data_IF_107638336645
#
_entry.id   IF_107638336645
#
_cell.length_a   1.000
_cell.length_b   1.000
_cell.length_c   1.000
_cell.angle_alpha   90.00
_cell.angle_beta   90.00
_cell.angle_gamma   90.00
#
_symmetry.space_group_name_H-M   'P 1'
#
loop_
_entity.id
_entity.type
_entity.pdbx_description
1 polymer ?
#
# COMPACT_ATOMS: atom_id res chain seq x y z
N UNK A 1 -16.27 10.80 -14.63
CA UNK A 1 -14.90 11.00 -14.42
C UNK A 1 -14.16 9.70 -13.68
N UNK A 2 -14.08 8.93 -14.03
CA UNK A 2 -12.89 7.96 -13.53
C UNK A 2 -11.39 8.30 -12.11
N UNK A 3 -11.54 8.90 -11.58
CA UNK A 3 -10.26 9.18 -10.43
C UNK A 3 -9.36 7.27 -11.05
N UNK A 4 -8.72 7.51 -11.48
CA UNK A 4 -7.28 6.46 -10.94
C UNK A 4 -7.06 7.01 -9.90
N UNK A 5 -7.16 6.28 -9.16
CA UNK A 5 -6.50 6.37 -7.45
C UNK A 5 -5.23 6.01 -7.29
N UNK A 6 -4.09 6.88 -6.57
CA UNK A 6 -2.63 6.26 -7.03
C UNK A 6 -2.79 4.69 -5.80
N UNK A 7 -2.18 3.90 -6.23
CA UNK A 7 -1.71 2.75 -5.92
C UNK A 7 -1.52 2.54 -4.36
N UNK A 8 -0.67 3.98 -3.38
CA UNK A 8 -0.53 3.81 -2.56
C UNK A 8 -2.20 4.30 -1.68
N UNK A 9 -2.69 5.73 -2.30
CA UNK A 9 -3.98 5.36 -1.60
C UNK A 9 -5.14 4.65 -1.90
N UNK A 10 -5.17 3.43 -2.55
CA UNK A 10 -6.10 2.68 -2.32
C UNK A 10 -5.55 1.60 -0.99
N UNK A 11 -3.94 1.55 -1.18
CA UNK A 11 -3.41 0.39 -0.26
C UNK A 11 -3.77 0.98 1.28
N UNK A 12 -3.55 2.48 1.50
CA UNK A 12 -3.48 3.36 2.37
C UNK A 12 -4.97 3.47 2.70
N UNK A 13 -6.39 3.20 2.18
CA UNK A 13 -7.33 3.12 2.07
C UNK A 13 -7.81 1.80 2.75
N UNK A 14 -7.32 0.70 1.83
CA UNK A 14 -8.15 -0.49 2.48
C UNK A 14 -7.04 -0.27 3.87
N UNK A 15 -5.80 -0.70 3.97
CA UNK A 15 -5.45 -0.70 5.67
C UNK A 15 -6.21 -0.13 6.71
N UNK A 16 -5.76 1.53 6.34
CA UNK A 16 -7.14 2.04 7.00
C UNK A 16 -8.73 1.67 7.57
N UNK A 17 -9.47 1.01 6.44
CA UNK A 17 -10.73 0.26 6.69
C UNK A 17 -10.05 -1.16 7.44
N UNK A 18 -9.11 -1.72 7.06
CA UNK A 18 -9.04 -2.99 7.62
C UNK A 18 -8.58 -3.05 9.25
N UNK A 19 -7.68 -1.75 9.64
CA UNK A 19 -7.63 -1.49 11.01
C UNK A 19 -6.00 -2.50 11.58
N UNK A 20 -5.60 -3.37 10.58
CA UNK A 20 -4.74 -4.04 10.98
C UNK A 20 -3.79 -4.59 9.34
N UNK A 21 -2.52 -4.60 10.50
CA UNK A 21 -1.76 -4.64 9.31
C UNK A 21 -1.87 -6.06 8.33
N UNK A 22 -1.86 -5.94 7.05
CA UNK A 22 -2.32 -7.11 5.88
C UNK A 22 -0.62 -7.47 4.98
N UNK A 23 -0.72 -8.72 4.42
CA UNK A 23 0.48 -8.94 3.63
C UNK A 23 0.42 -7.87 2.46
N UNK A 24 1.32 -7.88 1.25
CA UNK A 24 1.09 -7.20 -0.10
C UNK A 24 0.49 -8.08 -0.54
N UNK A 25 0.54 -9.32 -0.76
CA UNK A 25 -0.28 -9.83 -1.43
C UNK A 25 -1.82 -9.60 -1.53
N UNK A 26 -2.46 -9.55 -0.06
CA UNK A 26 -3.66 -9.87 0.22
C UNK A 26 -4.38 -8.45 -0.17
N UNK A 27 -3.03 -7.26 0.52
CA UNK A 27 -3.76 -5.68 -0.43
C UNK A 27 -4.33 -5.74 -2.02
N UNK A 28 -3.33 -6.17 -2.46
CA UNK A 28 -3.31 -6.43 -3.69
C UNK A 28 -4.48 -7.16 -4.67
N UNK A 29 -4.91 -8.37 -3.25
CA UNK A 29 -6.35 -9.05 -3.97
C UNK A 29 -7.36 -7.93 -3.46
N UNK A 30 -7.41 -7.21 -2.16
CA UNK A 30 -8.62 -6.61 -2.10
C UNK A 30 -8.43 -5.41 -2.50
N UNK A 31 -7.65 -5.03 -3.20
CA UNK A 31 -7.66 -3.57 -3.64
C UNK A 31 -7.84 -3.91 -5.22
N UNK A 32 -7.90 -4.80 -5.80
CA UNK A 32 -8.21 -5.47 -7.19
C UNK A 32 -9.98 -5.41 -7.09
N UNK A 33 -10.31 -6.54 -6.06
CA UNK A 33 -11.57 -6.84 -5.65
C UNK A 33 -12.66 -5.91 -5.44
N UNK A 34 -11.74 -4.42 -4.96
CA UNK A 34 -12.81 -3.57 -4.41
C UNK A 34 -12.41 -3.29 -5.69
N UNK A 35 -12.22 -2.90 -6.58
CA UNK A 35 -12.62 -2.02 -7.72
C UNK A 35 -11.44 -0.92 -7.57
N UNK A 36 -10.61 -0.96 -6.63
CA UNK A 36 -9.79 0.30 -6.52
C UNK A 36 -9.05 0.61 -7.48
N UNK A 37 -8.15 -0.33 -8.08
CA UNK A 37 -6.83 -0.12 -8.99
C UNK A 37 -7.02 -1.62 -9.70
N UNK A 38 -6.59 -0.77 -10.96
CA UNK A 38 -6.49 -2.27 -12.24
C UNK A 38 -5.69 -2.67 -12.48
N UNK A 39 -4.63 -3.54 -12.83
CA UNK A 39 -3.27 -3.29 -13.34
C UNK A 39 -3.59 -4.43 -14.94
N UNK A 40 -2.83 -4.13 -16.27
CA UNK A 40 -3.10 -5.04 -16.75
C UNK A 40 -1.86 -5.94 -17.01
N UNK A 41 -2.02 -7.06 -16.45
CA UNK A 41 -1.38 -8.16 -16.90
C UNK A 41 0.13 -8.44 -16.07
N UNK A 42 0.05 -7.54 -15.21
CA UNK A 42 1.26 -7.51 -14.31
C UNK A 42 1.18 -7.88 -12.95
N UNK A 43 1.82 -8.99 -11.99
CA UNK A 43 1.50 -9.65 -10.73
C UNK A 43 1.11 -7.83 -9.90
N UNK A 44 0.37 -7.50 -9.74
CA UNK A 44 -0.33 -6.39 -8.89
C UNK A 44 0.53 -6.65 -7.64
N UNK A 45 0.60 -7.93 -6.57
CA UNK A 45 1.49 -8.04 -5.60
C UNK A 45 2.85 -7.52 -5.67
N UNK A 46 3.24 -7.76 -6.65
CA UNK A 46 5.04 -7.11 -6.75
C UNK A 46 4.91 -6.11 -7.23
N UNK A 47 4.24 -4.93 -7.78
CA UNK A 47 3.77 -3.84 -7.96
C UNK A 47 3.78 -3.40 -6.48
N UNK A 48 2.60 -3.24 -5.98
CA UNK A 48 2.28 -2.91 -4.62
C UNK A 48 3.43 -2.61 -3.52
N UNK A 49 4.45 -4.22 -3.99
CA UNK A 49 5.45 -4.12 -2.83
C UNK A 49 6.39 -3.03 -3.43
N UNK A 50 6.41 -2.89 -4.66
CA UNK A 50 7.85 -2.06 -5.03
C UNK A 50 7.30 -0.56 -5.00
N UNK A 51 6.26 -0.07 -5.08
CA UNK A 51 5.51 0.71 -5.16
C UNK A 51 5.21 1.73 -3.54
N UNK A 52 5.32 0.47 -2.25
CA UNK A 52 5.25 1.03 -1.20
C UNK A 52 6.79 1.35 -0.87
N UNK A 53 7.92 0.06 -1.04
CA UNK A 53 9.17 0.53 -0.86
C UNK A 53 10.10 1.93 -1.40
N UNK A 54 9.46 2.05 -2.94
CA UNK A 54 9.98 3.07 -3.52
C UNK A 54 9.37 4.50 -3.00
N UNK A 55 8.01 4.44 -2.22
CA UNK A 55 7.68 5.71 -1.55
C UNK A 55 8.20 5.71 -0.06
N UNK A 56 8.28 4.69 0.72
CA UNK A 56 9.19 4.54 1.91
C UNK A 56 10.49 4.99 1.75
N UNK A 57 11.37 5.12 0.35
CA UNK A 57 12.44 5.17 0.45
C UNK A 57 12.54 6.74 -0.06
N UNK A 58 11.82 7.30 -0.86
CA UNK A 58 11.85 8.85 -1.03
C UNK A 58 11.23 9.53 -0.27
N UNK A 59 10.63 9.05 0.45
CA UNK A 59 10.10 9.80 1.95
C UNK A 59 11.06 9.95 3.13
N UNK A 60 11.77 8.65 3.42
CA UNK A 60 13.10 8.66 3.59
C UNK A 60 14.55 9.52 3.54
N UNK A 61 14.27 9.67 2.50
CA UNK A 61 15.58 11.06 1.51
C UNK A 61 15.26 12.29 1.64
N UNK A 62 14.03 12.56 1.58
CA UNK A 62 13.32 13.66 1.82
C UNK A 62 12.99 13.83 3.68
N UNK A 63 13.86 12.74 4.36
CA UNK A 63 13.69 13.28 6.05
C UNK A 63 11.78 13.42 6.52
N UNK A 64 10.86 13.19 5.31
CA UNK A 64 9.59 12.13 5.80
C UNK A 64 9.32 11.19 6.73
N UNK A 65 8.41 11.23 6.99
CA UNK A 65 7.73 9.93 7.74
C UNK A 65 7.25 9.08 6.70
N UNK A 66 7.03 8.34 6.19
CA UNK A 66 6.32 7.41 5.45
C UNK A 66 5.00 6.96 6.29
N UNK A 67 3.89 6.95 5.94
CA UNK A 67 2.73 6.80 6.22
C UNK A 67 2.37 5.27 6.18
N UNK A 68 3.25 4.22 5.80
CA UNK A 68 3.53 2.87 5.82
C UNK A 68 4.38 2.89 7.16
N UNK A 69 4.33 1.47 7.22
CA UNK A 69 5.55 0.84 8.46
C UNK A 69 5.76 -1.09 8.06
N UNK A 70 6.34 -1.30 7.81
CA UNK A 70 6.98 -2.49 7.71
C UNK A 70 6.59 -3.56 8.83
N UNK A 71 5.63 -3.93 9.29
CA UNK A 71 5.43 -4.76 10.45
C UNK A 71 6.48 -6.18 10.81
N UNK A 72 6.06 -7.03 9.65
CA UNK A 72 7.11 -8.27 9.61
C UNK A 72 7.22 -8.67 7.68
N UNK A 73 8.31 -9.28 7.68
CA UNK A 73 8.33 -9.36 6.04
C UNK A 73 7.27 -9.28 5.29
N UNK A 74 7.31 -9.36 4.30
CA UNK A 74 6.12 -8.67 3.49
C UNK A 74 4.74 -8.30 4.06
N UNK A 75 4.63 -8.23 5.30
CA UNK A 75 3.54 -7.49 5.98
C UNK A 75 3.95 -5.77 6.50
N UNK A 76 2.83 -4.96 6.15
CA UNK A 76 2.56 -3.64 6.04
C UNK A 76 1.21 -3.27 6.69
N UNK A 77 1.71 -2.20 7.78
CA UNK A 77 0.97 -1.33 8.31
C UNK A 77 0.94 0.24 8.41
N UNK A 78 -0.39 0.98 9.22
CA UNK A 78 0.02 2.61 9.00
C UNK A 78 0.71 2.90 10.44
N UNK A 79 1.71 3.40 9.78
CA UNK A 79 2.76 4.37 10.97
C UNK A 79 1.84 5.45 11.57
N UNK A 80 0.76 5.24 11.68
CA UNK A 80 -0.64 6.03 12.50
C UNK A 80 -1.06 5.23 13.58
N UNK A 81 -1.13 3.67 13.59
CA UNK A 81 -1.02 3.05 14.32
C UNK A 81 -0.37 2.48 15.56
N UNK A 82 0.64 3.07 15.30
CA UNK A 82 2.29 2.90 16.78
C UNK A 82 2.25 4.44 16.86
N UNK A 83 1.78 5.30 16.65
CA UNK A 83 1.69 6.86 17.71
C UNK A 83 1.02 7.17 18.78
#
# INVERSE_FOLDING_TARGET
MRIIMKMLDAVYTLLKDEGKPLHYTVIAEEIVRRGLYQTQGHTLSTAVSSDISENMTLLSEKGENSRFCRVKTGVYGLSEWYK
#
